data_IF_707328297103
#
_entry.id   IF_707328297103
#
_cell.length_a   1.000
_cell.length_b   1.000
_cell.length_c   1.000
_cell.angle_alpha   90.00
_cell.angle_beta   90.00
_cell.angle_gamma   90.00
#
_symmetry.space_group_name_H-M   'P 1'
#
loop_
_entity.id
_entity.type
_entity.pdbx_description
1 polymer ?
#
# COMPACT_ATOMS: atom_id res chain seq x y z
N UNK A 1 -21.39 -12.78 -6.18
CA UNK A 1 -20.73 -11.77 -5.73
C UNK A 1 -19.12 -11.44 -5.65
N UNK A 2 -18.88 -10.19 -5.61
CA UNK A 2 -17.51 -10.00 -5.60
C UNK A 2 -17.08 -10.40 -4.06
N UNK A 3 -15.33 -10.59 -3.42
CA UNK A 3 -15.18 -10.72 -2.33
C UNK A 3 -15.03 -9.81 -1.92
N UNK A 4 -15.45 -9.37 -0.44
CA UNK A 4 -15.42 -8.32 0.53
C UNK A 4 -14.79 -8.77 1.51
N UNK A 5 -13.97 -9.47 1.97
CA UNK A 5 -12.87 -10.00 2.98
C UNK A 5 -12.04 -9.09 2.95
N UNK A 6 -11.72 -8.37 4.05
CA UNK A 6 -10.65 -7.13 4.30
C UNK A 6 -9.65 -7.68 3.88
N UNK A 7 -9.12 -6.44 3.10
CA UNK A 7 -7.71 -6.59 2.41
C UNK A 7 -6.74 -6.76 3.76
N UNK A 8 -5.73 -7.36 4.04
CA UNK A 8 -4.50 -7.11 4.88
C UNK A 8 -3.73 -6.36 4.35
N UNK A 9 -3.14 -4.72 5.34
CA UNK A 9 -2.44 -4.24 5.06
C UNK A 9 -0.97 -4.16 5.82
N UNK A 10 0.26 -4.71 5.37
CA UNK A 10 1.20 -4.97 6.03
C UNK A 10 2.16 -3.58 6.13
N UNK A 11 2.06 -2.81 7.66
CA UNK A 11 2.62 -1.24 7.51
C UNK A 11 3.97 -1.42 7.48
N UNK A 12 4.54 -2.21 7.49
CA UNK A 12 6.10 -2.68 7.08
C UNK A 12 6.44 -2.60 5.41
N UNK A 13 5.44 -3.24 5.07
CA UNK A 13 5.47 -2.82 2.95
C UNK A 13 4.82 -2.05 2.73
N UNK A 14 4.14 -1.27 2.92
CA UNK A 14 3.42 0.00 2.59
C UNK A 14 5.09 0.83 3.22
N UNK A 15 5.53 0.92 4.13
CA UNK A 15 6.75 2.02 4.41
C UNK A 15 7.63 1.58 3.15
N UNK A 16 8.41 0.72 3.04
CA UNK A 16 9.18 -0.11 1.81
C UNK A 16 8.28 0.01 0.85
N UNK A 17 7.45 0.30 -0.34
CA UNK A 17 7.39 0.55 -0.94
C UNK A 17 7.30 2.26 -1.07
N UNK A 18 6.57 2.97 -0.20
CA UNK A 18 6.54 4.56 -0.35
C UNK A 18 7.98 5.42 0.27
N UNK A 19 8.95 4.64 1.15
CA UNK A 19 9.81 5.06 1.39
C UNK A 19 9.63 6.03 2.58
N UNK A 20 8.48 5.35 3.30
CA UNK A 20 8.16 6.37 4.41
C UNK A 20 8.51 5.21 5.90
N UNK A 21 7.92 5.96 6.87
CA UNK A 21 8.00 5.46 8.24
C UNK A 21 6.18 5.71 9.08
N UNK A 22 5.45 5.64 8.17
CA UNK A 22 4.52 5.66 8.67
C UNK A 22 4.13 4.59 10.09
N UNK A 23 3.28 4.97 10.94
CA UNK A 23 2.62 4.05 12.01
C UNK A 23 1.12 3.50 11.08
N UNK A 24 0.43 2.39 11.88
CA UNK A 24 -0.70 1.83 11.61
C UNK A 24 -1.80 3.04 11.32
N UNK A 25 -1.46 3.82 12.59
CA UNK A 25 -2.85 4.74 13.10
C UNK A 25 -2.60 6.10 11.64
N UNK A 26 -1.64 5.96 11.86
CA UNK A 26 -1.42 7.39 10.97
C UNK A 26 -1.83 6.33 8.99
N UNK A 27 -1.10 5.48 8.83
CA UNK A 27 -2.14 4.97 7.74
C UNK A 27 -3.60 4.72 7.65
N UNK A 28 -3.76 4.55 8.64
CA UNK A 28 -5.65 4.55 9.08
C UNK A 28 -6.49 5.59 9.00
N UNK A 29 -6.07 6.46 9.63
CA UNK A 29 -6.83 7.86 9.67
C UNK A 29 -6.93 9.06 8.93
N UNK A 30 -6.25 8.83 7.23
CA UNK A 30 -6.58 9.09 6.24
C UNK A 30 -7.46 8.50 4.76
N UNK A 31 -7.49 7.26 5.62
CA UNK A 31 -8.33 6.22 4.35
C UNK A 31 -9.82 6.22 5.22
N UNK A 32 -10.17 6.73 6.42
CA UNK A 32 -11.52 6.98 7.05
C UNK A 32 -12.28 7.95 6.17
N UNK A 33 -11.53 8.77 6.44
CA UNK A 33 -12.80 10.22 5.35
C UNK A 33 -13.20 9.80 3.75
N UNK A 34 -12.63 9.08 3.35
CA UNK A 34 -12.72 8.49 1.93
C UNK A 34 -13.55 7.05 2.05
N UNK A 35 -13.66 6.45 2.81
CA UNK A 35 -14.92 5.61 3.35
C UNK A 35 -14.31 3.81 3.48
N UNK A 36 -13.23 3.99 3.50
CA UNK A 36 -12.55 3.13 4.09
C UNK A 36 -12.55 2.52 5.63
N UNK A 37 -12.71 1.55 6.20
CA UNK A 37 -12.43 1.33 7.20
C UNK A 37 -11.39 0.09 7.46
N UNK A 38 -10.73 0.12 8.64
CA UNK A 38 -9.95 -0.29 9.31
C UNK A 38 -9.61 -0.71 10.90
N UNK A 39 -9.05 -1.53 10.60
CA UNK A 39 -9.40 -2.08 12.29
C UNK A 39 -7.61 -2.81 12.24
N UNK A 40 -7.21 -2.96 13.51
CA UNK A 40 -5.79 -3.70 13.83
C UNK A 40 -6.45 -5.46 13.31
N UNK A 41 -4.53 -5.81 12.76
CA UNK A 41 -5.07 -6.99 11.79
C UNK A 41 -5.50 -8.51 12.77
N UNK A 42 -6.53 -8.95 12.56
CA UNK A 42 -6.57 -10.14 13.29
C UNK A 42 -7.45 -9.97 14.62
N UNK A 43 -8.01 -8.72 14.57
CA UNK A 43 -8.78 -8.13 15.84
C UNK A 43 -7.62 -8.50 16.93
N UNK A 44 -6.43 -8.36 16.81
CA UNK A 44 -5.95 -7.60 17.94
C UNK A 44 -4.94 -6.55 17.81
N UNK A 45 -5.14 -5.82 19.20
CA UNK A 45 -4.67 -4.29 19.11
C UNK A 45 -3.71 -4.25 19.18
N UNK A 46 -2.96 -4.82 19.35
CA UNK A 46 -1.22 -5.04 19.42
C UNK A 46 -0.36 -5.83 17.97
N UNK A 47 -1.44 -5.96 17.36
CA UNK A 47 -0.36 -5.79 15.85
C UNK A 47 -0.45 -4.74 15.18
N UNK A 48 0.65 -4.58 14.04
CA UNK A 48 1.45 -3.53 13.42
C UNK A 48 0.39 -3.53 12.54
N UNK A 49 -0.25 -4.28 11.58
CA UNK A 49 -1.06 -4.49 10.23
C UNK A 49 -2.51 -4.07 10.63
N UNK A 50 -3.33 -3.96 9.56
CA UNK A 50 -4.29 -3.76 9.51
C UNK A 50 -5.10 -4.79 8.74
N UNK A 51 -6.56 -5.18 8.92
CA UNK A 51 -7.52 -5.63 8.18
C UNK A 51 -8.42 -4.51 7.52
N UNK A 52 -8.55 -3.80 6.43
CA UNK A 52 -9.17 -3.12 5.54
C UNK A 52 -10.08 -3.40 4.56
N UNK A 53 -11.36 -3.09 4.96
CA UNK A 53 -12.76 -3.37 4.18
C UNK A 53 -12.58 -2.11 3.54
N UNK A 54 -12.98 -2.51 2.14
CA UNK A 54 -13.01 -1.61 1.04
C UNK A 54 -14.46 -1.20 0.55
N UNK A 55 -15.07 0.15 0.58
CA UNK A 55 -16.52 0.42 0.52
C UNK A 55 -16.84 -0.35 -0.82
N UNK A 56 -17.92 -0.43 -0.43
CA UNK A 56 -19.02 -1.13 -2.05
C UNK A 56 -19.29 -0.29 -3.00
N UNK A 57 -18.94 1.06 -3.46
CA UNK A 57 -18.81 1.75 -4.40
C UNK A 57 -17.57 2.29 -4.83
N UNK A 58 -16.48 1.19 -4.63
CA UNK A 58 -14.86 1.28 -4.83
C UNK A 58 -14.56 -0.17 -5.35
N UNK A 59 -15.30 -0.46 -6.74
CA UNK A 59 -15.06 -1.37 -7.05
C UNK A 59 -13.44 -1.88 -8.11
N UNK A 60 -12.93 -0.46 -7.78
CA UNK A 60 -11.24 -0.53 -8.49
C UNK A 60 -10.40 -1.02 -7.15
N UNK A 61 -11.12 -0.90 -5.84
CA UNK A 61 -10.02 -1.46 -5.07
C UNK A 61 -10.55 -2.88 -4.47
N UNK A 62 -9.30 -3.99 -4.40
CA UNK A 62 -9.55 -5.33 -3.97
C UNK A 62 -8.34 -5.99 -3.21
N UNK A 63 -7.13 -5.25 -3.73
CA UNK A 63 -5.79 -5.12 -2.69
C UNK A 63 -5.10 -4.86 -1.91
N UNK A 64 -3.93 -5.27 -1.52
CA UNK A 64 -3.29 -5.08 -0.71
C UNK A 64 -2.50 -3.29 -1.60
N UNK A 65 -2.01 -3.58 -2.65
CA UNK A 65 -1.46 -2.53 -3.89
C UNK A 65 -2.79 -1.11 -3.63
N UNK A 66 -3.91 -1.29 -3.73
CA UNK A 66 -4.81 -0.76 -3.96
C UNK A 66 -4.76 0.22 -3.08
N UNK A 67 -4.97 -0.41 -1.86
CA UNK A 67 -4.84 0.54 -0.43
C UNK A 67 -3.73 1.46 -0.44
N UNK A 68 -2.84 0.71 -0.86
CA UNK A 68 -0.91 1.57 -0.46
C UNK A 68 -1.11 2.74 -1.68
N UNK A 69 -1.44 2.35 -3.04
CA UNK A 69 -1.90 3.49 -3.90
C UNK A 69 -2.63 5.07 -3.05
N UNK A 70 -3.51 4.38 -2.23
CA UNK A 70 -4.76 5.29 -1.45
C UNK A 70 -3.79 5.99 -0.56
N UNK A 71 -3.14 5.40 0.54
CA UNK A 71 -2.20 5.87 1.62
C UNK A 71 -1.25 6.99 0.28
N UNK A 72 -0.52 6.51 -0.48
CA UNK A 72 0.35 7.43 -1.03
C UNK A 72 -0.47 8.57 -1.69
N UNK A 73 -1.99 8.64 -1.97
CA UNK A 73 -2.48 9.73 -2.64
C UNK A 73 -2.41 10.66 -1.48
N UNK A 74 -2.87 10.50 -0.14
CA UNK A 74 -3.41 10.91 0.89
C UNK A 74 -2.24 11.46 1.00
N UNK A 75 -0.87 11.03 1.36
CA UNK A 75 0.48 12.02 1.37
C UNK A 75 0.91 12.95 0.59
N UNK A 76 0.35 13.25 -0.30
CA UNK A 76 0.75 14.51 -1.32
C UNK A 76 1.64 13.99 -2.23
N UNK A 77 1.87 14.27 -3.52
CA UNK A 77 2.82 14.57 -4.50
C UNK A 77 4.16 15.25 -4.38
N UNK A 78 4.20 15.35 -2.53
CA UNK A 78 5.36 16.21 -2.46
C UNK A 78 6.77 15.64 -1.39
N UNK A 79 6.84 14.29 -1.50
CA UNK A 79 7.28 13.44 -0.79
C UNK A 79 8.34 11.87 -1.61
N UNK A 80 7.61 11.75 -2.95
CA UNK A 80 8.07 10.48 -3.17
C UNK A 80 9.41 10.94 -4.02
N UNK A 81 10.68 10.69 -3.62
CA UNK A 81 11.87 10.89 -4.39
C UNK A 81 11.72 9.83 -5.69
N UNK A 82 11.23 9.98 -7.07
CA UNK A 82 10.76 9.52 -8.26
C UNK A 82 11.75 8.30 -7.86
N UNK A 83 11.43 7.22 -9.01
CA UNK A 83 11.94 6.07 -8.93
C UNK A 83 13.56 6.19 -9.47
N UNK A 84 14.76 5.73 -8.41
CA UNK A 84 16.03 6.07 -8.39
C UNK A 84 16.44 5.49 -10.33
N UNK A 85 16.97 5.98 -11.44
CA UNK A 85 16.70 5.11 -12.38
C UNK A 85 17.31 3.91 -12.18
N UNK A 86 16.71 2.87 -12.69
CA UNK A 86 16.85 1.60 -12.78
C UNK A 86 18.59 1.36 -13.15
N UNK A 87 19.24 1.22 -12.60
CA UNK A 87 20.34 0.56 -13.49
C UNK A 87 20.63 0.36 -15.03
N UNK A 88 21.24 0.76 -15.80
CA UNK A 88 20.97 0.39 -17.17
C UNK A 88 21.45 -1.23 -17.04
N UNK A 89 20.32 -1.75 -17.86
CA UNK A 89 20.75 -3.33 -18.29
C UNK A 89 21.74 -3.15 -18.79
N UNK A 90 22.90 -4.03 -18.26
CA UNK A 90 24.22 -4.09 -19.22
C UNK A 90 23.53 -5.70 -19.85
N UNK A 91 23.91 -5.00 -21.49
CA UNK A 91 23.57 -5.98 -22.73
C UNK A 91 24.75 -6.73 -22.30
N UNK A 92 24.74 -7.95 -22.15
CA UNK A 92 25.33 -8.84 -21.98
C UNK A 92 26.27 -9.21 -23.55
N UNK A 93 27.13 -8.93 -23.44
CA UNK A 93 28.42 -9.36 -24.96
C UNK A 93 27.73 -10.57 -25.50
N UNK A 94 27.33 -10.25 -27.06
CA UNK A 94 27.19 -11.44 -27.84
C UNK A 94 28.33 -12.89 -27.16
N UNK A 95 27.84 -13.83 -27.47
CA UNK A 95 28.73 -15.08 -27.14
C UNK A 95 29.49 -15.14 -28.09
N UNK A 96 30.56 -15.17 -28.52
CA UNK A 96 31.50 -16.10 -29.57
C UNK A 96 31.14 -17.16 -30.56
N UNK A 97 31.68 -17.07 -31.92
CA UNK A 97 31.01 -18.16 -32.73
C UNK A 97 31.57 -19.33 -32.88
#
# INVERSE_FOLDING_TARGET
MPDRSPVRVRTDRVNALLGTDLSRDEMADPLEPIGFTSEPAHGDPSSADLDVAVPCFRPDSATEIDVVEEVARMQGTGALPGPSPARPYRVADPLPA
#
